data_IF_871495710411
#
_entry.id   IF_871495710411
#
_cell.length_a   1.000
_cell.length_b   1.000
_cell.length_c   1.000
_cell.angle_alpha   90.00
_cell.angle_beta   90.00
_cell.angle_gamma   90.00
#
_symmetry.space_group_name_H-M   'P 1'
#
loop_
_entity.id
_entity.type
_entity.pdbx_description
1 polymer ?
#
# COMPACT_ATOMS: atom_id res chain seq x y z
N UNK A 1 54.02 32.33 -28.50
CA UNK A 1 54.92 31.97 -28.02
C UNK A 1 54.90 30.84 -26.98
N UNK A 2 56.41 30.06 -26.81
CA UNK A 2 56.38 29.13 -25.52
C UNK A 2 55.55 27.76 -26.10
N UNK A 3 56.47 26.68 -26.64
CA UNK A 3 57.62 25.83 -25.91
C UNK A 3 56.87 24.40 -25.85
N UNK A 4 57.01 23.68 -26.74
CA UNK A 4 58.04 22.50 -26.50
C UNK A 4 58.35 21.86 -24.97
N UNK A 5 57.84 20.84 -24.48
CA UNK A 5 57.89 20.15 -23.81
C UNK A 5 58.40 18.37 -24.06
N UNK A 6 59.80 17.59 -23.74
CA UNK A 6 60.27 17.05 -24.26
C UNK A 6 59.42 15.72 -23.55
N UNK A 7 59.66 14.13 -24.26
CA UNK A 7 59.57 12.99 -23.44
C UNK A 7 60.46 12.60 -22.22
N UNK A 8 59.93 11.90 -21.34
CA UNK A 8 60.42 11.02 -20.31
C UNK A 8 60.25 9.89 -20.35
N UNK A 9 60.61 8.80 -21.22
CA UNK A 9 59.83 7.18 -20.80
C UNK A 9 61.17 6.91 -19.62
N UNK A 10 60.32 6.29 -18.89
CA UNK A 10 60.60 5.15 -17.95
C UNK A 10 60.07 4.30 -17.34
N UNK A 11 60.33 2.70 -18.28
CA UNK A 11 60.05 1.85 -18.10
C UNK A 11 60.61 1.25 -16.26
N UNK A 12 59.49 0.88 -15.75
CA UNK A 12 59.56 -0.41 -14.83
C UNK A 12 58.98 -2.11 -15.48
N UNK A 13 59.05 -2.36 -16.05
CA UNK A 13 58.47 -3.60 -15.83
C UNK A 13 58.76 -4.36 -14.69
N UNK A 14 58.65 -5.12 -14.29
CA UNK A 14 58.71 -6.23 -13.62
C UNK A 14 57.83 -7.35 -12.55
N UNK A 15 57.19 -8.47 -13.27
CA UNK A 15 56.83 -9.27 -12.02
C UNK A 15 55.10 -9.45 -11.06
N UNK A 16 54.25 -9.47 -12.24
CA UNK A 16 53.40 -10.38 -11.85
C UNK A 16 53.41 -12.04 -11.54
N UNK A 17 53.93 -12.04 -10.54
CA UNK A 17 54.01 -13.90 -10.07
C UNK A 17 52.55 -14.14 -9.44
N UNK A 18 51.46 -14.93 -10.30
CA UNK A 18 50.59 -15.44 -9.78
C UNK A 18 50.74 -16.43 -8.60
N UNK A 19 49.24 -15.96 -7.71
CA UNK A 19 48.79 -17.28 -6.98
C UNK A 19 47.28 -16.85 -6.89
N UNK A 20 46.89 -18.24 -7.77
CA UNK A 20 45.30 -18.05 -8.15
C UNK A 20 44.85 -19.03 -6.68
N UNK A 21 44.75 -17.74 -5.60
CA UNK A 21 43.32 -18.56 -4.99
C UNK A 21 41.51 -18.70 -5.47
N UNK A 22 41.78 -19.27 -5.87
CA UNK A 22 40.30 -19.86 -6.21
C UNK A 22 39.52 -19.53 -5.45
N UNK A 23 38.43 -18.22 -5.03
CA UNK A 23 37.01 -18.23 -4.57
C UNK A 23 36.36 -19.53 -5.44
N UNK A 24 35.68 -20.10 -4.03
CA UNK A 24 34.42 -20.87 -3.89
C UNK A 24 32.97 -20.06 -4.37
N UNK A 25 32.55 -19.96 -5.69
CA UNK A 25 31.33 -19.18 -6.29
C UNK A 25 30.69 -20.66 -5.33
N UNK A 26 29.83 -20.06 -4.29
CA UNK A 26 28.79 -21.53 -3.75
C UNK A 26 27.30 -20.28 -3.91
N UNK A 27 26.84 -20.59 -4.96
CA UNK A 27 25.50 -19.83 -4.77
C UNK A 27 24.83 -20.48 -3.20
N UNK A 28 24.48 -18.75 -3.05
CA UNK A 28 23.27 -18.81 -2.00
C UNK A 28 21.90 -18.95 -2.91
N UNK A 29 21.77 -19.91 -2.99
CA UNK A 29 20.33 -20.44 -2.97
C UNK A 29 20.22 -22.06 -2.70
N UNK A 30 20.41 -21.54 -0.87
CA UNK A 30 19.65 -21.88 0.07
C UNK A 30 19.25 -20.88 1.12
N UNK A 31 18.12 -20.80 1.33
CA UNK A 31 17.02 -21.07 1.75
C UNK A 31 15.75 -20.52 1.42
N UNK A 32 15.03 -21.47 0.60
CA UNK A 32 13.25 -20.89 0.27
C UNK A 32 13.25 -22.38 0.42
N UNK A 33 13.06 -23.25 1.36
CA UNK A 33 12.50 -24.51 1.80
C UNK A 33 11.51 -24.07 2.46
N UNK A 34 9.86 -23.66 1.90
CA UNK A 34 9.13 -23.91 2.79
C UNK A 34 9.03 -24.93 3.29
N UNK A 35 8.75 -25.27 4.71
CA UNK A 35 8.89 -26.47 5.19
C UNK A 35 7.43 -26.86 4.74
N UNK A 36 7.27 -27.96 4.30
CA UNK A 36 5.99 -28.35 3.69
C UNK A 36 4.99 -28.88 5.24
N UNK A 37 4.07 -27.87 5.10
CA UNK A 37 2.85 -28.75 6.15
C UNK A 37 2.87 -29.80 6.18
N UNK A 38 3.76 -30.75 7.14
CA UNK A 38 2.97 -32.21 7.41
C UNK A 38 1.74 -32.33 7.72
N UNK A 39 1.81 -33.14 6.27
CA UNK A 39 0.16 -34.06 5.90
C UNK A 39 -1.39 -33.43 6.91
N UNK A 40 -1.37 -32.26 7.23
CA UNK A 40 -2.79 -31.87 7.84
C UNK A 40 -4.03 -32.26 7.08
N UNK A 41 -5.04 -33.14 7.74
CA UNK A 41 -5.94 -33.47 6.93
C UNK A 41 -6.83 -31.84 6.34
N UNK A 42 -7.47 -32.23 5.00
CA UNK A 42 -8.51 -31.05 4.39
C UNK A 42 -9.38 -30.83 5.05
N UNK A 43 -9.79 -31.14 6.00
CA UNK A 43 -11.17 -30.38 6.75
C UNK A 43 -10.42 -29.76 7.87
N UNK A 44 -9.20 -29.82 7.79
CA UNK A 44 -8.42 -29.72 9.43
C UNK A 44 -8.11 -27.91 8.86
N UNK A 45 -7.39 -27.82 8.16
CA UNK A 45 -7.26 -26.33 6.34
C UNK A 45 -8.44 -25.99 6.80
N UNK A 46 -9.44 -26.41 6.17
CA UNK A 46 -10.78 -25.77 6.26
C UNK A 46 -11.26 -24.88 7.31
N UNK A 47 -11.17 -25.50 8.50
CA UNK A 47 -11.16 -25.44 9.81
C UNK A 47 -10.84 -23.95 10.46
N UNK A 48 -8.99 -24.29 9.81
CA UNK A 48 -8.67 -22.85 10.62
C UNK A 48 -8.98 -21.55 9.58
N UNK A 49 -9.37 -21.92 8.23
CA UNK A 49 -9.65 -21.04 7.26
C UNK A 49 -10.83 -20.55 7.80
N UNK A 50 -11.44 -21.13 8.06
CA UNK A 50 -12.93 -20.72 8.62
C UNK A 50 -13.02 -19.75 10.02
N UNK A 51 -12.50 -20.38 10.86
CA UNK A 51 -11.89 -20.00 12.26
C UNK A 51 -11.14 -18.51 12.05
N UNK A 52 -10.02 -18.09 10.93
CA UNK A 52 -9.21 -16.86 10.49
C UNK A 52 -10.56 -15.89 9.77
N UNK A 53 -11.30 -16.26 9.02
CA UNK A 53 -12.21 -15.37 8.35
C UNK A 53 -13.37 -14.87 8.91
N UNK A 54 -13.75 -16.08 9.86
CA UNK A 54 -14.77 -15.63 10.91
C UNK A 54 -14.07 -14.15 12.04
N UNK A 55 -13.12 -14.85 12.27
CA UNK A 55 -12.15 -13.82 13.33
C UNK A 55 -11.81 -12.37 12.92
N UNK A 56 -11.87 -12.57 11.90
CA UNK A 56 -12.00 -11.28 10.92
C UNK A 56 -12.58 -10.22 10.43
N UNK A 57 -13.91 -11.02 10.16
CA UNK A 57 -15.23 -10.53 10.51
C UNK A 57 -15.77 -10.11 11.18
N UNK A 58 -15.04 -10.36 13.04
CA UNK A 58 -15.75 -9.77 14.39
C UNK A 58 -14.60 -8.99 14.64
N UNK A 59 -13.71 -8.61 14.41
CA UNK A 59 -12.81 -7.60 14.49
C UNK A 59 -12.20 -6.43 13.99
N UNK A 60 -13.15 -6.40 12.54
CA UNK A 60 -12.60 -5.43 11.59
C UNK A 60 -14.04 -4.46 11.29
N UNK A 61 -14.44 -3.87 12.37
CA UNK A 61 -15.67 -3.13 11.87
C UNK A 61 -15.23 -1.80 11.11
N UNK A 62 -15.74 -1.07 10.20
CA UNK A 62 -15.22 -0.06 9.21
C UNK A 62 -15.63 0.93 10.30
N UNK A 63 -14.44 1.47 10.87
CA UNK A 63 -14.42 2.98 11.86
C UNK A 63 -13.62 3.88 12.04
N UNK A 64 -13.51 5.23 12.75
CA UNK A 64 -12.76 6.18 12.50
C UNK A 64 -11.09 5.64 12.42
N UNK A 65 -10.53 6.58 12.35
CA UNK A 65 -8.73 6.44 12.44
C UNK A 65 -8.07 7.77 12.02
N UNK A 66 -7.38 7.97 12.83
CA UNK A 66 -7.03 9.30 13.02
C UNK A 66 -5.61 9.69 12.16
N UNK A 67 -5.76 10.49 11.16
CA UNK A 67 -4.52 10.69 10.47
C UNK A 67 -3.93 12.43 10.35
N UNK A 68 -2.97 12.29 9.84
CA UNK A 68 -2.09 13.44 9.79
C UNK A 68 -2.17 13.67 8.66
N UNK A 69 -2.44 15.15 7.84
CA UNK A 69 -2.83 15.82 6.81
C UNK A 69 -1.70 17.09 6.79
N UNK A 70 -0.62 17.10 6.31
CA UNK A 70 0.30 18.13 5.85
C UNK A 70 -0.55 19.10 4.34
N UNK A 71 -0.71 20.53 4.50
CA UNK A 71 -1.75 21.43 3.97
C UNK A 71 -0.32 22.24 3.45
N UNK A 72 -0.13 22.06 2.01
CA UNK A 72 0.72 23.42 1.49
C UNK A 72 0.04 24.10 0.79
N UNK A 73 -0.06 25.29 1.20
CA UNK A 73 -0.83 26.57 0.20
C UNK A 73 0.17 27.08 -0.69
N UNK A 74 0.04 27.72 -1.73
CA UNK A 74 0.91 29.20 -2.14
C UNK A 74 0.91 30.36 -1.38
N UNK A 75 1.81 30.56 -1.08
CA UNK A 75 2.63 31.61 -0.15
C UNK A 75 2.26 31.51 1.29
N UNK A 76 1.88 30.19 1.76
CA UNK A 76 2.02 30.58 3.16
C UNK A 76 2.77 28.87 3.68
N UNK A 77 3.42 28.83 4.98
CA UNK A 77 4.13 28.00 5.71
C UNK A 77 3.52 26.41 5.57
N UNK A 78 3.72 25.11 4.99
CA UNK A 78 2.82 24.11 4.98
C UNK A 78 2.43 24.26 6.99
N UNK A 79 1.47 23.60 6.64
CA UNK A 79 0.12 23.64 8.12
C UNK A 79 0.30 21.77 8.13
N UNK A 80 0.41 21.50 9.45
CA UNK A 80 -0.14 20.25 10.06
C UNK A 80 -1.19 19.84 10.57
N UNK A 81 -2.41 19.48 10.14
CA UNK A 81 -3.61 19.09 10.53
C UNK A 81 -3.86 17.12 11.08
N UNK A 82 -4.30 17.40 12.25
CA UNK A 82 -4.72 16.39 12.80
C UNK A 82 -6.15 16.20 12.36
N UNK A 83 -6.73 15.08 11.29
CA UNK A 83 -7.96 15.33 10.50
C UNK A 83 -8.35 13.42 10.85
N UNK A 84 -9.52 12.90 10.89
CA UNK A 84 -10.11 11.59 10.85
C UNK A 84 -10.18 11.23 9.16
N UNK A 85 -10.27 9.63 9.30
CA UNK A 85 -10.15 9.71 8.10
C UNK A 85 -11.11 7.84 8.87
N UNK A 86 -11.73 6.82 7.42
CA UNK A 86 -12.36 5.56 8.02
C UNK A 86 -11.38 4.32 7.55
N UNK A 87 -11.38 3.52 8.38
CA UNK A 87 -10.07 2.31 7.63
C UNK A 87 -11.37 1.44 8.35
N UNK A 88 -11.20 0.06 8.26
CA UNK A 88 -11.70 -1.11 8.42
C UNK A 88 -12.07 -1.89 7.18
N UNK A 89 -12.02 -3.36 7.40
CA UNK A 89 -13.27 -4.39 6.64
C UNK A 89 -14.66 -4.18 6.69
N UNK A 90 -15.35 -4.36 4.93
CA UNK A 90 -16.64 -4.03 4.57
C UNK A 90 -16.57 -5.47 3.37
N UNK A 91 -18.15 -6.39 3.94
CA UNK A 91 -18.01 -7.13 3.16
C UNK A 91 -18.47 -7.39 1.94
N UNK A 92 -17.82 -8.49 1.56
CA UNK A 92 -18.45 -8.47 -0.34
C UNK A 92 -18.07 -9.94 -0.40
N UNK A 93 -19.61 -10.40 -1.18
CA UNK A 93 -19.81 -11.29 -1.60
C UNK A 93 -19.85 -11.49 -3.44
N UNK A 94 -19.80 -12.89 -3.64
CA UNK A 94 -20.11 -13.13 -5.10
C UNK A 94 -20.83 -14.70 -4.93
N UNK A 95 -21.71 -14.37 -6.22
CA UNK A 95 -22.93 -15.71 -6.01
C UNK A 95 -23.23 -15.81 -7.77
N UNK A 96 -23.50 -17.20 -7.90
CA UNK A 96 -24.25 -16.79 -9.48
C UNK A 96 -25.40 -15.92 -9.75
N UNK A 97 -24.93 -15.61 -11.06
CA UNK A 97 -25.73 -14.55 -11.30
C UNK A 97 -27.37 -14.78 -11.85
N UNK A 98 -28.66 -14.83 -11.97
CA UNK A 98 -29.72 -14.88 -11.64
C UNK A 98 -30.03 -15.57 -13.52
N UNK A 99 -30.86 -16.07 -13.34
CA UNK A 99 -30.79 -16.51 -14.91
C UNK A 99 -31.58 -15.80 -15.87
N UNK A 100 -31.62 -14.82 -15.63
CA UNK A 100 -32.10 -13.35 -16.13
C UNK A 100 -31.48 -12.62 -16.94
N UNK A 101 -30.12 -12.32 -15.75
CA UNK A 101 -28.68 -12.20 -16.27
C UNK A 101 -27.91 -12.73 -16.89
N UNK A 102 -27.85 -14.25 -16.59
CA UNK A 102 -27.28 -14.93 -17.54
C UNK A 102 -27.41 -14.96 -19.16
N UNK A 103 -28.76 -15.33 -19.15
CA UNK A 103 -29.66 -15.03 -20.76
C UNK A 103 -29.20 -13.41 -21.31
N UNK A 104 -29.61 -12.36 -20.70
CA UNK A 104 -29.47 -10.78 -21.03
C UNK A 104 -28.38 -10.99 -21.98
N UNK A 105 -26.81 -11.51 -20.99
CA UNK A 105 -25.54 -11.64 -21.42
C UNK A 105 -24.94 -12.79 -22.28
N UNK A 106 -26.10 -13.30 -23.26
CA UNK A 106 -25.38 -14.40 -23.74
C UNK A 106 -24.54 -15.56 -22.95
N UNK A 107 -24.86 -15.40 -21.87
CA UNK A 107 -23.72 -16.30 -21.09
C UNK A 107 -22.68 -15.81 -20.23
N UNK A 108 -22.56 -14.64 -20.81
CA UNK A 108 -20.85 -14.10 -20.55
C UNK A 108 -21.14 -13.55 -18.87
N UNK A 109 -21.95 -13.14 -18.05
CA UNK A 109 -22.01 -12.53 -17.22
C UNK A 109 -22.82 -13.89 -15.75
N UNK A 110 -21.88 -14.79 -15.88
CA UNK A 110 -22.57 -15.95 -15.19
C UNK A 110 -22.52 -15.77 -13.08
N UNK A 111 -21.42 -15.04 -12.91
CA UNK A 111 -21.01 -14.36 -11.21
C UNK A 111 -21.16 -13.01 -11.32
N UNK A 112 -22.31 -12.52 -10.07
CA UNK A 112 -22.60 -11.90 -9.69
C UNK A 112 -21.71 -11.03 -8.28
N UNK A 113 -21.32 -10.11 -8.19
CA UNK A 113 -20.78 -9.58 -6.69
C UNK A 113 -21.13 -8.72 -6.65
N UNK A 114 -21.15 -8.77 -4.97
CA UNK A 114 -21.34 -7.09 -4.44
C UNK A 114 -20.68 -6.79 -3.35
N UNK A 115 -20.26 -5.75 -3.40
CA UNK A 115 -18.90 -5.14 -2.44
C UNK A 115 -19.15 -4.35 -2.14
N UNK A 116 -18.87 -3.99 -0.93
CA UNK A 116 -19.12 -2.91 -0.17
C UNK A 116 -17.52 -2.09 0.61
N UNK A 117 -17.49 -0.48 0.43
CA UNK A 117 -16.13 0.10 0.61
C UNK A 117 -16.30 0.52 2.27
N UNK A 118 -15.48 0.95 3.06
CA UNK A 118 -15.52 1.66 4.45
C UNK A 118 -15.14 2.94 3.75
N UNK A 119 -16.56 3.93 3.97
CA UNK A 119 -16.31 5.35 3.85
C UNK A 119 -16.87 6.29 4.68
N UNK A 120 -16.89 7.55 4.82
CA UNK A 120 -16.89 8.26 5.34
C UNK A 120 -19.09 8.73 5.30
N UNK A 121 -19.61 8.49 6.37
CA UNK A 121 -21.16 8.72 6.51
C UNK A 121 -21.53 10.09 6.87
N UNK A 122 -20.64 10.64 7.65
CA UNK A 122 -20.97 12.17 8.36
C UNK A 122 -19.49 12.80 8.40
N UNK A 123 -19.66 13.98 7.49
CA UNK A 123 -18.27 15.05 8.09
C UNK A 123 -18.58 15.67 9.40
N UNK A 124 -17.41 16.69 9.97
CA UNK A 124 -17.27 17.43 10.46
C UNK A 124 -16.12 18.62 10.29
N UNK A 125 -16.09 19.93 10.55
CA UNK A 125 -15.26 20.85 10.51
C UNK A 125 -14.52 20.88 11.42
N UNK A 126 -12.86 20.88 10.47
CA UNK A 126 -11.51 21.33 11.26
C UNK A 126 -11.08 22.75 11.17
N UNK A 127 -11.17 23.61 11.67
CA UNK A 127 -10.39 24.86 11.26
C UNK A 127 -9.13 25.12 11.75
N UNK A 128 -7.91 25.63 11.24
CA UNK A 128 -6.67 25.73 11.61
C UNK A 128 -6.62 27.05 10.80
N UNK A 129 -5.43 27.76 11.56
CA UNK A 129 -4.10 28.10 10.81
C UNK A 129 -3.09 28.67 10.22
N UNK A 130 -2.85 28.94 9.56
CA UNK A 130 -1.59 29.24 8.38
C UNK A 130 -1.09 30.64 8.49
N UNK A 131 0.31 30.92 8.50
CA UNK A 131 1.03 31.70 8.27
C UNK A 131 1.35 32.21 6.97
N UNK A 132 1.28 33.01 6.26
CA UNK A 132 0.91 33.48 4.75
C UNK A 132 2.01 34.68 4.54
N UNK A 133 2.45 35.20 3.99
CA UNK A 133 2.75 36.30 3.74
C UNK A 133 2.28 37.55 3.90
N UNK A 134 1.11 37.45 3.82
CA UNK A 134 -0.03 38.49 4.01
C UNK A 134 -0.45 38.69 5.67
N UNK A 135 0.59 37.76 6.53
CA UNK A 135 -0.35 37.70 7.63
C UNK A 135 -1.01 36.12 8.07
N UNK A 136 -1.81 35.92 9.13
CA UNK A 136 -2.27 34.20 9.47
C UNK A 136 -3.63 34.50 8.71
N UNK A 137 -3.84 33.50 8.16
CA UNK A 137 -5.37 32.98 7.64
C UNK A 137 -5.82 32.08 8.55
N UNK A 138 -7.18 31.66 8.88
CA UNK A 138 -7.79 30.89 9.29
C UNK A 138 -8.80 30.30 7.96
N UNK A 139 -8.59 28.79 8.30
CA UNK A 139 -8.73 27.32 7.26
C UNK A 139 -9.67 26.81 7.74
N UNK A 140 -10.58 26.48 7.06
CA UNK A 140 -11.54 25.06 7.71
C UNK A 140 -11.31 23.86 6.55
N UNK A 141 -11.22 22.53 6.98
CA UNK A 141 -11.29 21.69 6.21
C UNK A 141 -12.74 20.41 6.87
N UNK A 142 -12.64 19.51 5.76
CA UNK A 142 -13.94 18.50 6.01
C UNK A 142 -13.05 17.55 7.09
N UNK A 143 -13.44 16.60 8.20
CA UNK A 143 -12.93 15.20 8.21
C UNK A 143 -14.24 14.31 9.01
N UNK A 144 -13.55 13.33 8.99
CA UNK A 144 -14.97 12.28 9.11
C UNK A 144 -15.38 12.33 10.60
N UNK A 145 -16.50 12.79 10.86
CA UNK A 145 -17.15 12.38 11.84
C UNK A 145 -18.03 11.00 12.57
N UNK A 146 -18.29 10.21 11.20
CA UNK A 146 -18.39 8.81 11.54
C UNK A 146 -18.49 7.77 10.13
N UNK A 147 -17.77 6.45 10.44
CA UNK A 147 -17.73 5.95 8.96
C UNK A 147 -18.58 4.68 8.82
N UNK A 148 -18.80 4.50 7.91
CA UNK A 148 -20.26 3.36 7.65
C UNK A 148 -19.35 2.10 6.44
N UNK A 149 -20.05 1.16 5.89
CA UNK A 149 -20.22 0.40 4.71
C UNK A 149 -21.12 0.99 3.98
N UNK A 150 -20.37 1.30 2.87
CA UNK A 150 -21.35 1.58 2.00
C UNK A 150 -20.87 1.61 0.66
N UNK A 151 -21.78 2.01 -0.50
CA UNK A 151 -21.19 2.28 -2.06
C UNK A 151 -19.56 2.86 -2.09
N UNK A 152 -19.33 1.79 -2.68
CA UNK A 152 -17.76 2.76 -3.14
C UNK A 152 -17.88 3.33 -4.34
N UNK A 153 -17.41 4.24 -4.11
CA UNK A 153 -17.30 6.33 -4.79
C UNK A 153 -15.62 6.49 -4.83
N UNK A 154 -15.22 6.51 -6.02
CA UNK A 154 -13.74 6.96 -6.19
C UNK A 154 -14.01 8.51 -6.40
N UNK A 155 -15.01 9.23 -5.73
CA UNK A 155 -14.61 10.75 -5.39
C UNK A 155 -14.50 11.06 -4.19
N UNK A 156 -14.61 10.11 -2.89
CA UNK A 156 -14.25 10.10 -1.64
C UNK A 156 -12.81 10.50 -1.46
#
# INVERSE_FOLDING_TARGET
MVRFIPLLAILFVVVCSGVAHVLPTTDERAQNEVEQPKTSNVADLTSEWNLALHTSRQTGDCRLAGYIKRIAMPWCHTATVLINACRGHCESETSLSPYATVRASSGLQVYTTRGSCCTIATTHQVTFSTLCWDGVRTNTIESAASCACGVCDYNQ
#
